data_IF_897814549691
#
_entry.id   IF_897814549691
#
_cell.length_a   1.000
_cell.length_b   1.000
_cell.length_c   1.000
_cell.angle_alpha   90.00
_cell.angle_beta   90.00
_cell.angle_gamma   90.00
#
_symmetry.space_group_name_H-M   'P 1'
#
loop_
_entity.id
_entity.type
_entity.pdbx_description
1 polymer ?
#
# COMPACT_ATOMS: atom_id res chain seq x y z
N UNK A 1 -60.64 -9.75 10.60
CA UNK A 1 -59.63 -9.70 8.70
C UNK A 1 -58.28 -9.24 9.30
N UNK A 2 -57.42 -9.86 9.88
CA UNK A 2 -55.82 -9.59 10.12
C UNK A 2 -55.06 -9.53 8.66
N UNK A 3 -54.60 -8.58 7.95
CA UNK A 3 -54.10 -8.57 6.89
C UNK A 3 -52.80 -8.87 7.31
N UNK A 4 -52.33 -10.32 7.17
CA UNK A 4 -51.06 -10.51 6.84
C UNK A 4 -50.15 -9.61 6.23
N UNK A 5 -49.14 -8.81 6.14
CA UNK A 5 -48.02 -8.08 5.52
C UNK A 5 -46.94 -9.35 4.91
N UNK A 6 -47.37 -9.70 4.07
CA UNK A 6 -46.28 -10.42 3.31
C UNK A 6 -45.44 -9.51 2.64
N UNK A 7 -43.88 -9.71 3.88
CA UNK A 7 -42.84 -8.67 3.50
C UNK A 7 -42.05 -9.37 2.31
N UNK A 8 -41.52 -8.81 0.97
CA UNK A 8 -40.71 -9.52 0.89
C UNK A 8 -39.14 -9.67 0.85
N UNK A 9 -38.77 -10.93 0.69
CA UNK A 9 -37.55 -11.26 0.76
C UNK A 9 -36.58 -11.34 -0.70
N UNK A 10 -35.67 -10.60 -0.48
CA UNK A 10 -34.59 -10.08 -1.27
C UNK A 10 -33.60 -10.98 -0.67
N UNK A 11 -32.81 -11.54 -2.24
CA UNK A 11 -31.80 -12.13 -2.50
C UNK A 11 -30.60 -10.74 -2.26
N UNK A 12 -29.54 -10.87 -1.21
CA UNK A 12 -28.24 -10.14 -1.89
C UNK A 12 -26.85 -11.11 -1.90
N UNK A 13 -26.40 -10.63 -2.51
CA UNK A 13 -24.75 -11.19 -3.13
C UNK A 13 -24.02 -10.36 -2.30
N UNK A 14 -23.22 -11.49 -1.74
CA UNK A 14 -21.85 -10.39 -1.27
C UNK A 14 -20.98 -9.88 -2.11
N UNK A 15 -20.87 -8.22 -1.77
CA UNK A 15 -20.10 -7.67 -2.85
C UNK A 15 -18.58 -7.94 -3.01
N UNK A 16 -18.07 -8.38 -1.65
CA UNK A 16 -16.68 -8.79 -1.36
C UNK A 16 -16.11 -10.36 -2.17
N UNK A 17 -17.09 -10.89 -2.51
CA UNK A 17 -16.98 -12.46 -3.41
C UNK A 17 -17.07 -12.07 -4.88
N UNK A 18 -18.19 -10.99 -5.21
CA UNK A 18 -18.40 -11.00 -6.34
C UNK A 18 -17.25 -10.40 -7.11
N UNK A 19 -16.37 -9.41 -6.20
CA UNK A 19 -15.69 -8.68 -6.50
C UNK A 19 -14.02 -9.88 -7.09
N UNK A 20 -13.92 -10.01 -5.86
CA UNK A 20 -12.91 -11.42 -6.19
C UNK A 20 -13.37 -12.59 -7.83
N UNK A 21 -14.69 -12.52 -7.57
CA UNK A 21 -14.89 -13.57 -9.00
C UNK A 21 -14.40 -12.55 -10.16
N UNK A 22 -14.75 -11.49 -10.05
CA UNK A 22 -14.47 -10.71 -11.09
C UNK A 22 -12.78 -10.75 -11.29
N UNK A 23 -12.44 -10.64 -10.79
CA UNK A 23 -10.31 -10.77 -10.89
C UNK A 23 -10.06 -11.91 -10.98
N UNK A 24 -11.21 -12.87 -10.35
CA UNK A 24 -10.23 -14.29 -10.45
C UNK A 24 -10.61 -14.97 -11.84
N UNK A 25 -12.16 -14.14 -12.41
CA UNK A 25 -12.23 -14.83 -13.61
C UNK A 25 -11.68 -14.05 -14.82
N UNK A 26 -11.24 -13.17 -14.66
CA UNK A 26 -10.21 -11.98 -15.95
C UNK A 26 -9.08 -12.99 -15.71
N UNK A 27 -8.52 -13.33 -14.60
CA UNK A 27 -6.85 -13.85 -14.80
C UNK A 27 -6.97 -15.37 -15.53
N UNK A 28 -8.13 -16.11 -15.15
CA UNK A 28 -8.34 -17.44 -15.93
C UNK A 28 -8.36 -17.17 -17.27
N UNK A 29 -9.18 -16.36 -18.01
CA UNK A 29 -9.42 -16.19 -19.38
C UNK A 29 -8.04 -16.65 -20.36
N UNK A 30 -8.72 -17.04 -21.32
CA UNK A 30 -7.86 -17.20 -22.47
C UNK A 30 -7.01 -15.62 -23.09
N UNK A 31 -5.74 -15.32 -22.80
CA UNK A 31 -4.68 -14.73 -22.94
C UNK A 31 -5.14 -13.26 -22.05
N UNK A 32 -5.82 -13.55 -21.04
CA UNK A 32 -6.66 -12.53 -19.78
C UNK A 32 -7.31 -11.69 -20.24
N UNK A 33 -7.93 -12.04 -21.19
CA UNK A 33 -8.71 -10.86 -21.83
C UNK A 33 -10.05 -11.00 -21.61
N UNK A 34 -11.18 -10.07 -21.21
CA UNK A 34 -12.48 -9.88 -21.22
C UNK A 34 -13.00 -8.84 -22.11
N UNK A 35 -13.86 -9.96 -22.43
CA UNK A 35 -14.97 -8.92 -23.57
C UNK A 35 -16.44 -8.24 -22.87
N UNK A 36 -16.68 -7.29 -22.88
CA UNK A 36 -17.37 -6.59 -22.19
C UNK A 36 -18.00 -5.62 -23.13
N UNK A 37 -19.72 -5.22 -23.54
CA UNK A 37 -20.36 -4.23 -23.67
C UNK A 37 -19.80 -3.16 -23.37
N UNK A 38 -19.17 -2.08 -24.10
CA UNK A 38 -19.12 -0.46 -23.41
C UNK A 38 -19.86 0.18 -22.62
N UNK A 39 -19.51 0.42 -21.22
CA UNK A 39 -20.34 0.91 -20.14
C UNK A 39 -21.77 2.19 -20.98
N UNK A 40 -21.13 3.14 -21.33
CA UNK A 40 -20.91 4.00 -21.62
C UNK A 40 -21.27 4.24 -23.18
N UNK A 41 -22.48 4.45 -23.49
CA UNK A 41 -23.00 4.25 -24.75
C UNK A 41 -22.29 5.39 -25.71
N UNK A 42 -22.04 5.32 -26.57
CA UNK A 42 -20.97 6.38 -27.84
C UNK A 42 -22.21 7.07 -28.13
N UNK A 43 -21.33 8.04 -28.76
CA UNK A 43 -22.21 9.43 -29.17
C UNK A 43 -23.26 9.26 -30.29
N UNK A 44 -22.96 7.92 -31.11
CA UNK A 44 -23.93 7.09 -31.99
C UNK A 44 -25.05 6.11 -31.68
N UNK A 45 -24.88 5.96 -30.34
CA UNK A 45 -25.90 5.31 -29.47
C UNK A 45 -25.76 3.67 -29.91
N UNK A 46 -24.51 3.69 -30.81
CA UNK A 46 -24.16 1.87 -30.79
C UNK A 46 -22.93 1.15 -30.07
N UNK A 47 -23.88 0.27 -29.30
CA UNK A 47 -23.35 -0.35 -28.00
C UNK A 47 -21.72 -1.49 -28.69
N UNK A 48 -20.67 -0.77 -28.46
CA UNK A 48 -19.53 -1.18 -29.33
C UNK A 48 -19.19 -2.62 -28.12
N UNK A 49 -18.22 -3.78 -28.59
CA UNK A 49 -17.88 -4.79 -27.84
C UNK A 49 -16.29 -3.92 -27.51
N UNK A 50 -15.90 -3.81 -25.87
CA UNK A 50 -14.53 -3.10 -25.84
C UNK A 50 -13.51 -4.51 -25.02
N UNK A 51 -12.70 -4.41 -24.81
CA UNK A 51 -11.59 -5.70 -24.11
C UNK A 51 -11.09 -5.17 -23.08
N UNK A 52 -10.88 -5.89 -21.84
CA UNK A 52 -9.78 -5.15 -20.79
C UNK A 52 -8.78 -6.43 -20.68
N UNK A 53 -7.76 -6.01 -20.92
CA UNK A 53 -6.73 -6.92 -20.52
C UNK A 53 -5.90 -7.23 -19.22
N UNK A 54 -5.97 -8.11 -18.17
CA UNK A 54 -4.89 -8.27 -17.25
C UNK A 54 -3.93 -8.24 -17.48
N UNK A 55 -3.69 -8.57 -18.79
CA UNK A 55 -1.70 -8.88 -18.72
C UNK A 55 -1.68 -7.07 -19.07
N UNK A 56 -2.16 -5.94 -19.72
CA UNK A 56 -2.10 -4.82 -19.36
C UNK A 56 -1.75 -4.11 -17.78
N UNK A 57 -2.32 -4.77 -17.02
CA UNK A 57 -2.28 -4.42 -15.61
C UNK A 57 -0.58 -4.91 -15.02
N UNK A 58 -0.39 -6.27 -15.46
CA UNK A 58 1.04 -6.80 -14.97
C UNK A 58 2.28 -6.18 -15.55
N UNK A 59 2.02 -5.38 -16.51
CA UNK A 59 3.18 -4.87 -17.56
C UNK A 59 3.07 -3.34 -16.69
N UNK A 60 2.65 -2.67 -16.71
CA UNK A 60 2.25 -1.53 -15.77
C UNK A 60 2.57 -2.03 -14.11
N UNK A 61 2.60 -2.98 -13.70
CA UNK A 61 3.08 -3.45 -12.63
C UNK A 61 4.82 -3.73 -12.54
N UNK A 62 4.79 -4.55 -13.98
CA UNK A 62 6.82 -4.75 -14.07
C UNK A 62 7.58 -3.42 -14.64
N UNK A 63 6.89 -2.88 -15.23
CA UNK A 63 7.69 -1.27 -15.72
C UNK A 63 7.82 -0.48 -14.34
N UNK A 64 6.92 -0.51 -13.38
CA UNK A 64 7.45 0.26 -12.49
C UNK A 64 7.88 -1.07 -10.86
N UNK A 65 7.89 -2.09 -11.30
CA UNK A 65 8.47 -2.79 -10.21
C UNK A 65 9.61 -2.47 -9.11
N UNK A 66 10.77 -2.29 -10.00
CA UNK A 66 11.83 -1.49 -9.63
C UNK A 66 12.16 0.08 -9.24
N UNK A 67 11.16 0.89 -9.37
CA UNK A 67 10.76 2.21 -8.95
C UNK A 67 10.35 2.44 -7.59
N UNK A 68 10.62 3.19 -6.81
CA UNK A 68 10.39 3.86 -5.47
C UNK A 68 8.91 4.30 -5.49
N UNK A 69 8.72 5.26 -6.99
CA UNK A 69 7.50 6.31 -7.01
C UNK A 69 7.19 5.55 -7.98
N UNK A 70 5.74 5.12 -8.10
CA UNK A 70 5.18 4.07 -8.62
C UNK A 70 3.72 5.10 -8.52
N UNK A 71 3.05 5.32 -10.04
CA UNK A 71 2.13 5.41 -10.31
C UNK A 71 1.10 4.28 -9.54
N UNK A 72 1.37 3.25 -9.79
CA UNK A 72 0.74 2.34 -9.25
C UNK A 72 0.92 1.54 -8.29
N UNK A 73 1.19 2.95 -7.08
CA UNK A 73 1.60 2.10 -5.74
C UNK A 73 1.30 1.50 -4.93
N UNK A 74 0.09 1.11 -5.15
CA UNK A 74 -1.43 0.41 -4.39
C UNK A 74 -0.79 -0.84 -5.07
N UNK A 75 -0.40 -1.29 -6.13
CA UNK A 75 -0.49 -2.72 -6.83
C UNK A 75 1.05 -3.52 -6.17
N UNK A 76 0.56 -4.62 -5.85
CA UNK A 76 1.77 -5.64 -5.43
C UNK A 76 1.78 -6.96 -6.19
N UNK A 77 2.66 -7.46 -6.25
CA UNK A 77 3.20 -8.99 -6.99
C UNK A 77 1.63 -10.24 -6.61
N UNK A 78 1.70 -9.93 -5.02
CA UNK A 78 0.32 -10.57 -5.30
C UNK A 78 -1.09 -10.52 -5.54
N UNK A 79 -1.11 -9.37 -6.08
CA UNK A 79 -2.39 -8.62 -6.92
C UNK A 79 -2.26 -9.23 -7.90
N UNK A 80 -1.33 -9.15 -9.06
CA UNK A 80 -1.08 -9.47 -10.71
C UNK A 80 -0.71 -11.02 -10.85
N UNK A 81 -0.01 -11.56 -9.56
CA UNK A 81 0.17 -12.65 -9.91
C UNK A 81 -0.37 -13.37 -8.63
N UNK A 82 -1.19 -13.66 -7.97
CA UNK A 82 -1.91 -14.14 -7.18
C UNK A 82 -1.67 -16.08 -6.86
N UNK A 83 -1.07 -16.68 -5.88
CA UNK A 83 -1.37 -18.21 -5.82
C UNK A 83 -3.05 -18.43 -5.41
N UNK A 84 -3.29 -19.70 -5.64
CA UNK A 84 -4.58 -20.32 -5.18
C UNK A 84 -4.98 -19.61 -4.03
N UNK A 85 -4.14 -19.93 -2.86
CA UNK A 85 -4.56 -19.07 -1.48
C UNK A 85 -4.96 -17.77 -1.37
N UNK A 86 -4.18 -17.01 -2.21
CA UNK A 86 -4.49 -15.71 -2.57
C UNK A 86 -5.12 -14.94 -3.50
N UNK A 87 -5.33 -15.88 -4.21
CA UNK A 87 -7.21 -15.42 -5.10
C UNK A 87 -8.29 -15.98 -3.88
N UNK A 88 -8.00 -16.14 -2.58
CA UNK A 88 -9.67 -15.75 -1.38
C UNK A 88 -9.45 -14.43 -0.65
N UNK A 89 -8.21 -13.86 -1.25
CA UNK A 89 -8.00 -13.02 -0.30
C UNK A 89 -8.86 -11.35 -1.21
N UNK A 90 -9.70 -10.99 -0.39
CA UNK A 90 -9.83 -9.44 -0.64
C UNK A 90 -9.08 -8.19 -1.14
N UNK A 91 -8.04 -8.55 -0.38
CA UNK A 91 -7.04 -7.16 -0.16
C UNK A 91 -6.46 -7.65 -1.55
N UNK A 92 -6.07 -8.12 -2.19
CA UNK A 92 -5.25 -8.56 -3.61
C UNK A 92 -6.41 -7.95 -4.61
N UNK A 93 -7.72 -8.31 -4.27
CA UNK A 93 -8.53 -7.88 -5.45
C UNK A 93 -8.60 -6.24 -5.46
N UNK A 94 -8.57 -5.70 -4.19
CA UNK A 94 -8.78 -4.06 -4.51
C UNK A 94 -7.74 -3.38 -4.92
N UNK A 95 -6.02 -4.01 -4.87
CA UNK A 95 -5.54 -3.41 -5.00
C UNK A 95 -5.29 -3.56 -6.76
N UNK A 96 -6.06 -4.71 -7.57
CA UNK A 96 -6.32 -4.56 -8.54
C UNK A 96 -7.63 -3.20 -9.06
N UNK A 97 -8.72 -3.23 -8.33
CA UNK A 97 -9.67 -2.37 -8.21
C UNK A 97 -9.67 -1.27 -7.63
N UNK A 98 -8.38 -0.63 -7.67
CA UNK A 98 -7.87 0.63 -7.23
C UNK A 98 -8.10 2.04 -7.92
N UNK A 99 -8.99 3.15 -7.16
CA UNK A 99 -9.30 4.39 -7.69
C UNK A 99 -8.19 5.01 -8.35
N UNK A 100 -6.73 4.79 -8.35
CA UNK A 100 -5.33 5.09 -9.02
C UNK A 100 -4.72 4.35 -10.00
N UNK A 101 -5.95 3.40 -10.18
CA UNK A 101 -5.44 1.63 -11.16
C UNK A 101 -5.47 2.65 -12.42
N UNK A 102 -6.36 3.07 -12.47
CA UNK A 102 -7.48 3.62 -13.92
C UNK A 102 -5.70 5.11 -14.26
N UNK A 103 -5.68 5.78 -13.93
CA UNK A 103 -4.78 7.09 -14.17
C UNK A 103 -3.05 6.32 -14.02
N UNK A 104 -2.64 5.16 -13.46
CA UNK A 104 -1.49 4.58 -13.14
C UNK A 104 -1.64 4.29 -14.85
N UNK A 105 -2.27 3.33 -15.40
CA UNK A 105 -2.10 2.87 -16.44
C UNK A 105 -2.05 3.76 -17.58
N UNK A 106 -3.12 4.95 -17.44
CA UNK A 106 -2.96 6.36 -18.88
C UNK A 106 -1.59 6.75 -18.46
N UNK A 107 -1.39 7.34 -17.36
CA UNK A 107 0.53 7.68 -17.49
C UNK A 107 1.20 6.90 -17.87
N UNK A 108 1.28 5.92 -17.41
CA UNK A 108 2.25 4.66 -17.96
C UNK A 108 2.27 4.11 -19.60
N UNK A 109 0.95 4.01 -19.97
CA UNK A 109 0.86 3.79 -21.45
C UNK A 109 1.09 2.80 -21.90
N UNK A 110 0.67 1.50 -21.14
CA UNK A 110 1.13 0.14 -21.45
C UNK A 110 0.38 -0.48 -22.34
N UNK A 111 0.11 -1.20 -22.80
CA UNK A 111 -0.75 -1.60 -24.62
C UNK A 111 -2.19 -2.18 -23.84
N UNK A 112 -3.01 -1.41 -24.81
CA UNK A 112 -4.38 -1.19 -24.26
C UNK A 112 -5.12 -0.66 -22.72
N UNK A 113 -4.05 0.37 -22.81
CA UNK A 113 -4.20 1.11 -20.97
C UNK A 113 -5.74 1.36 -21.06
N UNK A 114 -6.34 2.29 -22.07
CA UNK A 114 -7.55 3.15 -22.07
C UNK A 114 -8.75 2.07 -21.83
N UNK A 115 -8.92 0.93 -22.89
CA UNK A 115 -10.24 0.35 -22.41
C UNK A 115 -10.02 -0.58 -20.97
N UNK A 116 -8.70 -1.15 -20.73
CA UNK A 116 -8.45 -1.92 -18.98
C UNK A 116 -8.61 -0.95 -18.04
N UNK A 117 -8.27 0.86 -18.40
CA UNK A 117 -8.63 1.59 -17.35
C UNK A 117 -10.36 1.72 -17.22
N UNK A 118 -10.69 2.02 -17.96
CA UNK A 118 -11.95 2.16 -18.37
C UNK A 118 -13.06 0.93 -17.34
N UNK A 119 -12.68 -0.21 -17.85
CA UNK A 119 -13.12 -1.24 -17.30
C UNK A 119 -12.81 -1.51 -15.63
N UNK A 120 -11.75 -0.93 -15.20
CA UNK A 120 -11.59 -1.06 -13.52
C UNK A 120 -12.11 0.09 -13.14
N UNK A 121 -12.61 1.68 -14.16
CA UNK A 121 -13.02 2.82 -13.55
C UNK A 121 -14.71 2.30 -13.11
N UNK A 122 -15.26 1.43 -13.87
CA UNK A 122 -16.55 0.97 -14.06
C UNK A 122 -16.72 -0.11 -12.52
N UNK A 123 -15.73 -1.08 -12.63
CA UNK A 123 -15.70 -1.93 -11.30
C UNK A 123 -15.57 -0.96 -9.74
N UNK A 124 -14.65 -0.02 -10.40
CA UNK A 124 -14.30 1.02 -8.72
C UNK A 124 -15.32 1.79 -8.50
N UNK A 125 -16.34 2.39 -9.62
CA UNK A 125 -17.75 2.78 -9.63
C UNK A 125 -19.16 1.70 -8.58
N UNK A 126 -18.65 0.79 -9.35
CA UNK A 126 -20.11 0.13 -8.46
C UNK A 126 -19.47 -0.64 -7.00
N UNK A 127 -18.19 -0.53 -6.86
CA UNK A 127 -17.47 -1.07 -5.68
C UNK A 127 -17.93 0.11 -4.13
N UNK A 128 -17.83 1.00 -5.04
CA UNK A 128 -17.90 2.35 -4.05
C UNK A 128 -19.57 2.77 -3.73
N UNK A 129 -20.26 2.47 -4.23
CA UNK A 129 -22.25 2.65 -4.59
C UNK A 129 -22.43 0.85 -3.13
N UNK A 130 -21.85 -0.39 -4.03
CA UNK A 130 -22.70 -1.21 -2.79
C UNK A 130 -21.35 -1.71 -1.55
N UNK A 131 -20.27 -0.75 -0.96
CA UNK A 131 -19.75 -0.89 0.08
C UNK A 131 -19.79 0.52 0.85
N UNK A 132 -20.80 0.53 1.23
CA UNK A 132 -21.27 2.03 2.22
C UNK A 132 -21.76 1.22 3.24
N UNK A 133 -20.99 1.12 4.35
CA UNK A 133 -21.03 1.15 5.26
C UNK A 133 -21.34 1.55 7.24
N UNK A 134 -21.84 2.97 6.76
CA UNK A 134 -22.34 3.95 7.73
C UNK A 134 -22.93 4.77 6.84
N UNK A 135 -23.59 5.17 7.38
CA UNK A 135 -24.33 6.63 6.35
C UNK A 135 -23.92 7.95 6.04
N UNK A 136 -22.77 8.02 7.30
CA UNK A 136 -22.36 9.43 6.60
C UNK A 136 -20.39 9.22 5.93
N UNK A 137 -20.17 7.96 5.34
CA UNK A 137 -19.14 8.01 4.74
C UNK A 137 -19.15 8.46 3.45
N UNK A 138 -20.74 8.81 2.50
CA UNK A 138 -19.97 9.73 1.24
C UNK A 138 -19.65 11.02 1.86
N UNK A 139 -20.67 11.33 2.69
CA UNK A 139 -19.95 13.00 3.53
C UNK A 139 -18.62 13.24 4.01
N UNK A 140 -18.32 12.19 5.33
CA UNK A 140 -16.91 12.06 5.46
C UNK A 140 -15.87 12.18 4.15
N UNK A 141 -15.92 11.50 3.24
CA UNK A 141 -14.61 11.38 1.83
C UNK A 141 -15.08 11.83 0.85
N UNK A 142 -16.31 13.01 0.88
CA UNK A 142 -17.27 13.78 -0.37
C UNK A 142 -17.19 13.24 -1.81
N UNK A 143 -17.27 12.30 -1.52
CA UNK A 143 -17.87 11.05 -3.05
C UNK A 143 -19.31 10.66 -2.88
N UNK A 144 -20.23 10.85 -3.64
CA UNK A 144 -21.45 11.06 -3.93
C UNK A 144 -21.81 9.77 -4.48
N UNK A 145 -20.87 8.72 -4.73
CA UNK A 145 -21.54 7.35 -4.65
C UNK A 145 -21.07 6.79 -3.80
N UNK A 146 -20.11 7.32 -2.67
CA UNK A 146 -20.29 6.40 -1.45
C UNK A 146 -21.53 7.24 -0.25
N UNK A 147 -22.55 7.84 -0.71
CA UNK A 147 -23.99 8.01 0.04
C UNK A 147 -24.69 6.82 0.02
N UNK A 148 -25.43 7.06 1.15
CA UNK A 148 -26.56 5.53 1.13
C UNK A 148 -27.26 5.48 -0.31
N UNK A 149 -27.64 4.70 -0.63
CA UNK A 149 -28.86 4.32 -1.79
C UNK A 149 -29.84 4.32 -1.34
N UNK A 150 -30.52 5.88 -2.26
CA UNK A 150 -32.01 6.10 -1.70
C UNK A 150 -32.93 5.50 -2.97
N UNK A 151 -33.95 5.05 -2.51
CA UNK A 151 -34.90 4.17 -3.44
C UNK A 151 -35.93 5.44 -4.09
N UNK A 152 -35.03 5.78 -4.58
CA UNK A 152 -35.52 6.67 -6.03
C UNK A 152 -35.40 6.90 -7.12
N UNK A 153 -36.25 7.17 -7.95
CA UNK A 153 -35.58 6.46 -9.87
C UNK A 153 -34.66 7.18 -10.30
N UNK A 154 -34.55 8.90 -9.34
CA UNK A 154 -33.57 9.74 -9.92
C UNK A 154 -32.64 9.88 -9.14
N UNK A 155 -31.63 9.08 -8.27
CA UNK A 155 -31.05 8.53 -7.51
C UNK A 155 -29.96 7.94 -8.99
N UNK A 156 -29.01 8.54 -9.49
CA UNK A 156 -27.86 7.86 -10.24
C UNK A 156 -27.05 6.72 -10.01
N UNK A 157 -27.05 6.21 -8.78
CA UNK A 157 -26.29 5.32 -8.31
C UNK A 157 -27.29 4.09 -8.55
N UNK A 158 -28.63 4.32 -8.45
CA UNK A 158 -29.75 2.91 -8.80
C UNK A 158 -29.45 3.10 -10.24
N UNK A 159 -29.71 4.08 -11.13
CA UNK A 159 -29.70 3.61 -12.81
C UNK A 159 -28.28 3.01 -13.30
N UNK A 160 -26.89 4.03 -12.40
CA UNK A 160 -25.92 3.21 -12.67
C UNK A 160 -25.95 1.33 -12.28
N UNK A 161 -26.46 1.05 -11.32
CA UNK A 161 -26.68 -0.52 -10.99
C UNK A 161 -27.32 -1.04 -11.60
N UNK A 162 -28.56 -0.64 -11.77
CA UNK A 162 -29.44 -1.37 -13.24
C UNK A 162 -28.62 -1.67 -14.90
N UNK A 163 -28.00 -0.40 -15.18
CA UNK A 163 -26.80 -0.57 -16.29
C UNK A 163 -25.94 -1.28 -15.82
N UNK A 164 -24.88 -1.88 -14.79
CA UNK A 164 -24.23 -2.48 -14.32
C UNK A 164 -24.86 -3.88 -14.53
N UNK A 165 -25.63 -4.05 -14.00
CA UNK A 165 -26.72 -5.15 -14.01
C UNK A 165 -26.91 -5.66 -15.04
N UNK A 166 -27.61 -4.83 -16.09
CA UNK A 166 -27.43 -5.11 -17.21
C UNK A 166 -26.23 -5.44 -18.45
N UNK A 167 -25.20 -5.20 -17.84
CA UNK A 167 -23.74 -5.34 -18.46
C UNK A 167 -23.72 -6.94 -17.89
N UNK A 168 -23.50 -6.94 -16.86
CA UNK A 168 -23.19 -8.52 -15.87
C UNK A 168 -24.44 -9.51 -16.81
N UNK A 169 -25.46 -9.07 -16.78
CA UNK A 169 -26.58 -9.69 -17.18
C UNK A 169 -27.08 -10.13 -18.68
N UNK A 170 -26.97 -9.04 -19.54
CA UNK A 170 -27.44 -8.93 -21.07
C UNK A 170 -26.45 -10.07 -22.30
N UNK A 171 -26.18 -10.80 -21.38
CA UNK A 171 -25.47 -12.25 -22.65
C UNK A 171 -26.52 -13.13 -22.59
N UNK A 172 -27.81 -13.15 -23.32
CA UNK A 172 -29.14 -13.43 -22.98
C UNK A 172 -28.53 -14.42 -24.70
N UNK A 173 -27.82 -15.20 -24.76
CA UNK A 173 -27.82 -16.08 -25.63
C UNK A 173 -27.08 -16.62 -25.91
N UNK A 174 -25.63 -16.71 -25.27
CA UNK A 174 -24.71 -17.18 -24.85
C UNK A 174 -24.41 -17.95 -23.60
N UNK A 175 -23.90 -18.74 -23.01
CA UNK A 175 -24.13 -18.93 -21.65
C UNK A 175 -22.80 -17.93 -21.14
N UNK A 176 -23.46 -17.12 -20.02
CA UNK A 176 -22.54 -15.88 -19.53
C UNK A 176 -21.43 -16.03 -19.24
N UNK A 177 -20.05 -15.39 -18.58
CA UNK A 177 -18.80 -15.78 -17.97
C UNK A 177 -19.15 -15.59 -16.69
N UNK A 178 -20.56 -14.69 -16.80
CA UNK A 178 -21.11 -13.79 -14.88
C UNK A 178 -21.64 -15.69 -14.28
N UNK A 179 -22.82 -16.17 -15.34
CA UNK A 179 -23.24 -17.90 -15.15
C UNK A 179 -22.41 -18.36 -14.72
N UNK A 180 -21.31 -18.20 -14.69
CA UNK A 180 -19.69 -18.75 -14.05
C UNK A 180 -19.35 -18.47 -12.64
N UNK A 181 -20.08 -16.96 -12.93
CA UNK A 181 -19.49 -16.41 -11.45
C UNK A 181 -20.32 -17.01 -10.47
N UNK A 182 -21.79 -17.13 -11.17
CA UNK A 182 -23.02 -17.86 -9.98
C UNK A 182 -22.31 -19.59 -9.93
N UNK A 183 -21.89 -20.53 -11.17
CA UNK A 183 -21.51 -21.42 -10.84
C UNK A 183 -20.15 -21.74 -10.11
N UNK A 184 -19.31 -20.74 -9.96
CA UNK A 184 -18.05 -20.99 -9.57
C UNK A 184 -18.24 -20.55 -7.87
N UNK A 185 -19.30 -19.91 -7.03
CA UNK A 185 -19.95 -20.22 -5.79
C UNK A 185 -20.20 -21.18 -5.34
N UNK A 186 -21.30 -22.13 -6.29
CA UNK A 186 -21.52 -23.43 -5.71
C UNK A 186 -20.16 -24.14 -6.00
N UNK A 187 -19.19 -24.29 -6.71
CA UNK A 187 -17.86 -25.06 -6.37
C UNK A 187 -16.76 -24.66 -5.44
N UNK A 188 -16.77 -23.20 -4.91
CA UNK A 188 -15.95 -22.92 -3.59
C UNK A 188 -16.54 -23.74 -2.72
N UNK A 189 -17.94 -23.48 -2.50
CA UNK A 189 -18.72 -24.25 -1.27
C UNK A 189 -18.26 -25.86 -1.14
N UNK A 190 -18.09 -26.58 -2.67
CA UNK A 190 -17.87 -27.74 -2.34
C UNK A 190 -16.25 -28.20 -1.93
N UNK A 191 -15.43 -27.03 -1.91
CA UNK A 191 -13.86 -27.34 -1.74
C UNK A 191 -13.90 -26.80 -0.38
N UNK A 192 -14.67 -26.21 1.08
CA UNK A 192 -14.88 -25.41 2.07
C UNK A 192 -15.25 -27.01 2.56
N UNK A 193 -15.75 -28.13 2.24
CA UNK A 193 -16.08 -29.05 3.17
C UNK A 193 -14.85 -30.53 2.86
N UNK A 194 -13.63 -29.92 2.23
CA UNK A 194 -12.58 -31.12 2.70
C UNK A 194 -11.88 -30.30 3.98
N UNK A 195 -10.91 -31.78 4.78
CA UNK A 195 -10.32 -31.40 5.92
C UNK A 195 -9.28 -30.49 5.53
N UNK A 196 -8.97 -29.54 6.50
CA UNK A 196 -7.88 -28.67 6.45
C UNK A 196 -6.28 -29.49 6.42
N UNK A 197 -5.88 -29.62 5.57
CA UNK A 197 -4.23 -30.40 5.68
C UNK A 197 -3.35 -29.10 6.07
N UNK A 198 -2.79 -29.36 7.18
CA UNK A 198 -2.16 -27.98 7.74
C UNK A 198 -0.80 -28.88 6.79
N UNK A 199 -0.04 -27.87 6.05
CA UNK A 199 1.00 -27.31 6.02
C UNK A 199 1.15 -26.23 4.86
N UNK A 200 1.42 -25.12 5.29
CA UNK A 200 1.74 -23.98 5.06
C UNK A 200 2.64 -23.10 6.03
N UNK A 201 3.24 -24.24 6.73
CA UNK A 201 4.86 -23.23 6.63
C UNK A 201 5.52 -22.68 6.26
N UNK A 202 6.35 -21.35 6.28
CA UNK A 202 7.15 -20.65 5.32
C UNK A 202 6.88 -20.12 4.18
N UNK A 203 6.41 -19.00 3.81
CA UNK A 203 6.62 -17.80 2.33
C UNK A 203 5.85 -16.82 2.87
N UNK A 204 6.47 -15.83 3.79
CA UNK A 204 5.81 -14.57 3.90
C UNK A 204 7.01 -13.47 4.31
N UNK A 205 7.59 -13.94 3.26
CA UNK A 205 9.00 -12.68 3.32
C UNK A 205 9.54 -12.09 1.71
N UNK A 206 8.20 -11.75 0.96
CA UNK A 206 8.57 -11.36 -0.38
C UNK A 206 8.53 -9.75 -0.11
N UNK A 207 8.97 -9.25 0.84
CA UNK A 207 8.71 -7.63 0.81
C UNK A 207 10.22 -7.12 1.63
N UNK A 208 11.19 -8.36 1.95
CA UNK A 208 12.20 -7.92 2.35
C UNK A 208 13.30 -8.92 1.96
N UNK A 209 14.09 -8.60 0.27
CA UNK A 209 15.14 -8.49 -0.07
C UNK A 209 16.07 -8.10 0.62
N UNK A 210 17.09 -9.70 0.62
CA UNK A 210 18.21 -9.20 1.53
C UNK A 210 18.89 -8.23 1.42
N UNK A 211 19.90 -7.06 2.09
CA UNK A 211 20.89 -6.64 1.69
C UNK A 211 21.88 -8.02 1.23
N UNK A 212 22.13 -8.72 1.45
CA UNK A 212 23.08 -10.17 2.03
C UNK A 212 22.45 -10.96 0.48
N UNK A 213 21.11 -11.03 -0.27
CA UNK A 213 21.49 -11.14 -1.41
C UNK A 213 21.62 -10.24 -2.76
N UNK A 214 21.83 -9.16 -2.08
CA UNK A 214 22.21 -7.93 -3.16
C UNK A 214 23.50 -7.65 -3.58
N UNK A 215 24.43 -8.22 -2.68
CA UNK A 215 26.04 -8.02 -3.06
C UNK A 215 26.72 -8.28 -4.46
N UNK A 216 26.05 -8.93 -5.24
CA UNK A 216 26.26 -9.38 -6.55
C UNK A 216 26.02 -8.25 -7.72
N UNK A 217 25.58 -6.91 -7.52
CA UNK A 217 25.50 -6.46 -8.40
C UNK A 217 25.84 -4.35 -7.93
N UNK A 218 26.86 -4.31 -8.89
CA UNK A 218 27.85 -3.13 -9.06
C UNK A 218 28.33 -2.55 -7.59
N UNK A 219 28.74 -1.38 -7.41
CA UNK A 219 29.70 -0.57 -6.34
C UNK A 219 28.38 0.43 -6.59
N UNK A 220 28.12 1.19 -5.58
CA UNK A 220 27.54 2.21 -5.22
C UNK A 220 28.26 3.21 -5.86
N UNK A 221 28.12 4.01 -6.99
CA UNK A 221 28.80 5.21 -7.44
C UNK A 221 29.03 6.42 -5.83
N UNK A 222 29.83 5.89 -5.47
CA UNK A 222 30.64 6.88 -3.95
C UNK A 222 31.00 8.38 -4.97
N UNK A 223 30.74 9.60 -4.61
CA UNK A 223 30.61 10.52 -4.79
C UNK A 223 29.68 11.72 -5.49
N UNK A 224 28.90 10.63 -5.78
CA UNK A 224 28.00 11.68 -6.86
C UNK A 224 26.75 12.40 -6.05
N UNK A 225 26.74 12.31 -4.90
CA UNK A 225 25.69 13.09 -3.68
C UNK A 225 26.53 13.70 -2.71
N UNK A 226 26.23 14.87 -2.56
CA UNK A 226 26.83 16.16 -1.89
C UNK A 226 26.04 16.37 -0.76
N UNK A 227 25.93 15.04 0.06
CA UNK A 227 25.08 14.80 1.10
C UNK A 227 25.82 15.43 2.58
N UNK A 228 25.61 16.04 3.41
CA UNK A 228 26.23 16.41 4.70
C UNK A 228 25.53 16.34 5.64
N UNK A 229 25.39 15.92 6.73
CA UNK A 229 24.71 15.83 8.05
C UNK A 229 25.20 17.25 8.89
N UNK A 230 24.27 18.24 9.88
CA UNK A 230 25.02 19.27 9.88
C UNK A 230 23.86 18.94 11.28
N UNK A 231 24.45 19.94 12.73
CA UNK A 231 23.92 19.79 13.85
C UNK A 231 22.79 20.51 13.97
N UNK A 232 22.75 21.26 12.97
CA UNK A 232 21.53 22.73 12.82
C UNK A 232 20.56 21.34 11.76
N UNK A 233 20.82 21.01 10.91
CA UNK A 233 19.35 19.89 10.39
C UNK A 233 19.03 18.53 11.17
N UNK A 234 19.75 18.35 12.77
CA UNK A 234 19.54 17.19 13.55
C UNK A 234 18.38 18.14 14.46
N UNK A 235 19.27 19.64 15.01
CA UNK A 235 18.37 20.32 16.09
C UNK A 235 16.60 20.96 15.10
N UNK A 236 16.53 20.66 14.11
CA UNK A 236 15.40 20.98 13.79
C UNK A 236 14.33 19.70 13.74
N UNK A 237 14.82 18.79 14.13
CA UNK A 237 13.99 17.17 14.03
C UNK A 237 13.51 17.38 15.72
N UNK A 238 13.63 18.81 16.99
CA UNK A 238 12.67 18.73 17.79
C UNK A 238 11.18 17.88 17.82
N UNK A 239 10.49 18.47 16.95
CA UNK A 239 8.81 18.23 16.24
C UNK A 239 8.78 16.81 15.89
N UNK A 240 9.82 16.69 15.48
CA UNK A 240 9.74 15.05 14.55
C UNK A 240 10.54 14.07 15.22
N UNK A 241 10.96 14.34 16.14
CA UNK A 241 11.69 13.06 17.26
C UNK A 241 10.78 12.06 17.79
N UNK A 242 9.69 12.44 18.14
CA UNK A 242 8.61 11.27 18.63
C UNK A 242 8.32 10.20 17.56
N UNK A 243 8.29 10.49 16.21
CA UNK A 243 8.11 10.17 15.07
C UNK A 243 9.42 9.03 14.41
N UNK A 244 10.33 9.41 14.85
CA UNK A 244 11.93 8.92 14.28
C UNK A 244 11.85 7.70 15.71
N UNK A 245 11.92 8.05 16.52
CA UNK A 245 11.67 7.14 17.54
C UNK A 245 10.39 5.96 18.24
N UNK A 246 9.80 6.42 17.02
CA UNK A 246 9.24 5.19 16.43
C UNK A 246 9.71 4.03 15.41
N UNK A 247 10.20 4.98 14.83
CA UNK A 247 10.69 4.52 13.50
C UNK A 247 11.61 3.90 14.13
N UNK A 248 12.62 4.14 14.57
CA UNK A 248 13.90 3.42 15.10
C UNK A 248 13.25 2.23 15.90
N UNK A 249 12.38 2.50 16.67
CA UNK A 249 11.41 0.97 17.35
C UNK A 249 11.01 -0.09 16.90
N UNK A 250 10.44 0.03 15.90
CA UNK A 250 10.00 -0.93 14.52
C UNK A 250 11.33 -1.40 14.10
N UNK A 251 12.25 -0.65 13.71
CA UNK A 251 13.64 -0.94 13.15
C UNK A 251 14.66 -1.89 14.08
N UNK A 252 14.55 -1.25 15.42
CA UNK A 252 14.81 -2.09 16.65
C UNK A 252 14.05 -3.63 16.47
N UNK A 253 13.11 -3.51 16.64
CA UNK A 253 12.46 -4.91 16.58
C UNK A 253 12.65 -5.76 15.61
N UNK A 254 12.32 -5.34 14.11
CA UNK A 254 13.03 -6.50 13.19
C UNK A 254 14.44 -6.95 13.63
N UNK A 255 15.70 -6.19 13.62
CA UNK A 255 16.81 -6.38 13.93
C UNK A 255 17.02 -7.79 14.84
N UNK A 256 16.44 -7.64 16.25
CA UNK A 256 16.11 -8.08 17.20
C UNK A 256 15.74 -9.22 17.11
N UNK A 257 14.20 -9.45 15.95
CA UNK A 257 13.87 -10.99 15.88
C UNK A 257 14.57 -11.18 14.61
N UNK A 258 15.55 -10.71 14.24
CA UNK A 258 16.02 -11.50 12.81
C UNK A 258 17.64 -11.68 13.44
N UNK A 259 18.52 -11.68 14.28
CA UNK A 259 19.65 -11.53 15.31
C UNK A 259 19.35 -12.52 15.83
N UNK A 260 18.31 -12.80 16.42
CA UNK A 260 18.08 -13.62 18.28
C UNK A 260 19.00 -13.43 19.08
N UNK A 261 19.36 -11.93 19.37
CA UNK A 261 20.34 -12.14 20.40
C UNK A 261 20.07 -10.90 20.92
N UNK A 262 20.11 -11.52 22.95
CA UNK A 262 19.73 -11.01 23.83
C UNK A 262 20.57 -9.85 23.74
N UNK A 263 21.73 -10.02 23.80
CA UNK A 263 22.87 -8.69 24.05
C UNK A 263 22.40 -7.41 23.19
N UNK A 264 22.21 -7.55 21.61
CA UNK A 264 21.80 -6.83 20.76
C UNK A 264 20.55 -6.54 21.24
N UNK A 265 19.76 -6.82 21.83
CA UNK A 265 18.31 -6.44 22.40
C UNK A 265 18.65 -5.72 23.84
N UNK A 266 19.61 -6.18 24.90
CA UNK A 266 19.58 -5.41 25.83
C UNK A 266 20.40 -3.73 25.22
N UNK A 267 21.80 -3.92 24.26
CA UNK A 267 22.21 -2.37 23.61
C UNK A 267 21.13 -1.78 22.88
N UNK A 268 20.55 -2.38 22.75
CA UNK A 268 19.51 -1.42 21.10
C UNK A 268 17.81 -1.07 21.89
N UNK A 269 17.62 -1.95 23.39
CA UNK A 269 15.76 -1.19 24.03
C UNK A 269 16.44 -0.57 24.97
N UNK A 270 15.26 0.24 25.89
CA UNK A 270 15.22 0.79 26.91
C UNK A 270 13.82 0.06 27.41
N UNK A 271 14.79 -0.17 28.93
CA UNK A 271 13.25 -0.70 29.73
C UNK A 271 12.55 0.21 29.83
N UNK A 272 10.91 -0.35 29.66
CA UNK A 272 9.58 0.51 29.51
C UNK A 272 9.57 1.23 31.33
N UNK A 273 9.89 0.85 31.90
CA UNK A 273 9.83 1.59 33.19
C UNK A 273 10.68 2.62 33.48
N UNK A 274 11.77 3.01 32.54
CA UNK A 274 13.22 3.57 32.92
C UNK A 274 13.05 5.02 31.94
N UNK A 275 12.26 4.32 30.76
CA UNK A 275 12.27 5.60 29.77
C UNK A 275 10.99 6.23 30.24
N UNK A 276 9.81 6.11 31.04
CA UNK A 276 9.04 6.83 31.27
C UNK A 276 8.97 8.24 32.43
N UNK A 277 10.42 8.55 32.72
CA UNK A 277 10.21 10.03 32.86
C UNK A 277 9.36 11.05 32.13
N UNK A 278 8.35 11.97 32.55
CA UNK A 278 7.20 12.61 32.35
C UNK A 278 7.91 13.88 31.20
N UNK A 279 9.11 13.81 31.75
CA UNK A 279 9.92 15.03 30.65
C UNK A 279 10.75 14.84 29.78
N UNK A 280 10.78 13.62 29.40
CA UNK A 280 11.31 12.70 28.13
C UNK A 280 10.37 12.82 26.98
N UNK A 281 10.31 14.05 25.72
CA UNK A 281 9.49 13.87 25.11
C UNK A 281 9.81 13.04 23.78
N UNK A 282 10.93 12.62 23.94
CA UNK A 282 11.14 11.58 22.92
C UNK A 282 10.11 10.24 22.73
N UNK A 283 9.66 9.74 23.89
CA UNK A 283 8.94 8.47 23.67
C UNK A 283 7.02 8.86 23.99
N UNK A 284 7.12 10.11 23.51
CA UNK A 284 5.45 11.20 23.88
C UNK A 284 4.76 9.97 23.10
N UNK A 285 4.73 9.73 21.65
CA UNK A 285 4.11 8.72 20.80
C UNK A 285 4.08 7.04 20.89
N UNK A 286 4.98 7.13 21.38
CA UNK A 286 4.98 5.54 21.77
C UNK A 286 4.38 5.02 22.91
N UNK A 287 4.41 5.91 23.91
CA UNK A 287 3.57 6.20 25.08
C UNK A 287 1.95 6.25 24.91
N UNK A 288 1.31 6.43 23.95
CA UNK A 288 0.05 7.03 23.65
C UNK A 288 -0.57 5.81 22.97
N UNK A 289 0.43 4.95 21.48
CA UNK A 289 -0.23 4.17 21.16
C UNK A 289 0.70 2.90 21.66
N UNK A 290 1.03 2.37 22.16
CA UNK A 290 1.52 1.25 22.65
C UNK A 290 0.07 0.77 23.57
N UNK A 291 -0.20 -1.11 23.63
CA UNK A 291 -0.96 -1.41 24.52
C UNK A 291 0.14 -3.05 24.90
N UNK A 292 1.43 -2.59 25.11
CA UNK A 292 2.10 -3.79 25.51
C UNK A 292 3.19 -4.20 24.77
N UNK A 293 2.86 -4.21 24.03
CA UNK A 293 3.54 -5.13 22.73
C UNK A 293 4.74 -3.96 22.16
N UNK A 294 4.85 -2.61 22.24
CA UNK A 294 6.21 -2.04 21.69
C UNK A 294 7.17 -1.96 22.17
N UNK A 295 8.62 -1.98 20.92
CA UNK A 295 9.54 -1.85 21.12
C UNK A 295 9.93 -0.36 21.44
N UNK A 296 11.17 -0.18 22.77
CA UNK A 296 11.39 1.18 23.11
C UNK A 296 12.75 1.51 22.79
N UNK A 297 13.05 1.96 21.79
CA UNK A 297 14.92 2.26 20.79
C UNK A 297 15.57 2.68 21.91
N UNK A 298 16.69 2.50 22.17
CA UNK A 298 17.76 3.42 22.67
C UNK A 298 18.45 4.16 22.35
N UNK A 299 18.82 5.49 22.90
CA UNK A 299 19.17 6.45 22.57
C UNK A 299 20.01 6.33 21.24
N UNK A 300 21.58 5.70 20.73
CA UNK A 300 22.10 5.65 19.97
C UNK A 300 21.42 4.85 18.53
N UNK A 301 20.51 3.95 18.62
CA UNK A 301 19.48 3.74 17.85
C UNK A 301 18.43 4.50 17.03
N UNK A 302 18.13 5.35 17.96
CA UNK A 302 17.31 7.10 17.84
C UNK A 302 18.38 7.50 16.64
N UNK A 303 19.73 7.94 17.23
CA UNK A 303 20.41 8.91 16.68
C UNK A 303 20.86 8.35 15.19
N UNK A 304 21.03 7.34 14.97
CA UNK A 304 21.18 6.52 13.74
C UNK A 304 19.66 6.40 12.92
N UNK A 305 18.92 6.80 13.02
CA UNK A 305 17.28 6.33 12.42
C UNK A 305 17.12 8.13 12.15
N UNK A 306 17.97 9.38 12.96
CA UNK A 306 17.53 10.26 13.16
C UNK A 306 18.67 11.29 12.05
N UNK A 307 19.54 10.54 12.30
CA UNK A 307 20.80 10.77 10.65
C UNK A 307 20.28 10.26 9.26
N UNK A 308 20.54 9.00 9.39
CA UNK A 308 18.93 8.50 7.83
C UNK A 308 17.91 9.33 7.88
N UNK A 309 17.10 10.04 8.60
CA UNK A 309 16.22 10.81 8.12
C UNK A 309 16.42 11.85 7.83
N UNK A 310 17.59 12.86 7.75
CA UNK A 310 18.05 13.99 7.52
C UNK A 310 18.72 13.28 5.97
N UNK A 311 19.28 12.15 6.01
CA UNK A 311 20.27 11.64 4.81
C UNK A 311 18.74 11.68 3.82
N UNK A 312 17.85 10.92 3.77
CA UNK A 312 16.67 10.72 3.35
C UNK A 312 16.18 11.60 2.21
N UNK A 313 15.52 12.30 3.45
CA UNK A 313 15.14 14.20 3.49
C UNK A 313 15.88 14.94 2.13
N UNK A 314 17.74 14.86 2.44
CA UNK A 314 18.32 15.86 1.00
C UNK A 314 18.16 14.95 -0.08
N UNK A 315 18.57 13.70 -0.11
CA UNK A 315 18.18 12.90 -0.78
C UNK A 315 16.94 13.33 -2.22
N UNK A 316 16.24 13.36 -0.78
CA UNK A 316 14.72 13.25 -1.78
C UNK A 316 14.53 14.38 -2.71
N UNK A 317 15.03 15.56 -2.40
CA UNK A 317 14.85 16.70 -3.08
C UNK A 317 16.24 16.80 -4.26
N UNK A 318 17.04 15.27 -4.71
CA UNK A 318 17.82 15.50 -5.62
C UNK A 318 17.22 14.94 -7.32
N UNK A 319 16.66 15.42 -8.04
CA UNK A 319 16.64 14.75 -9.18
C UNK A 319 17.13 13.69 -9.63
N UNK A 320 18.49 13.60 -9.36
CA UNK A 320 19.60 12.47 -9.99
C UNK A 320 19.10 10.98 -9.02
N UNK A 321 19.08 11.30 -7.61
CA UNK A 321 18.38 10.61 -6.65
C UNK A 321 16.92 9.61 -7.29
N UNK A 322 16.53 10.39 -7.85
CA UNK A 322 14.83 10.32 -8.21
C UNK A 322 14.92 9.31 -9.19
N UNK A 323 16.17 9.35 -9.98
CA UNK A 323 16.37 8.25 -11.47
C UNK A 323 17.25 7.27 -11.23
N UNK A 324 17.81 7.04 -10.11
CA UNK A 324 18.61 5.42 -9.84
C UNK A 324 17.64 4.49 -9.11
N UNK A 325 18.04 3.25 -10.12
CA UNK A 325 16.98 1.98 -9.47
C UNK A 325 16.92 1.62 -8.11
N UNK A 326 18.37 1.25 -7.68
CA UNK A 326 18.67 1.02 -5.97
C UNK A 326 18.73 2.08 -4.85
N UNK A 327 17.77 2.99 -5.12
CA UNK A 327 17.53 4.15 -4.27
C UNK A 327 18.16 3.46 -2.93
N UNK A 328 17.28 2.43 -2.34
CA UNK A 328 17.76 1.62 -0.85
C UNK A 328 18.75 1.64 -0.03
N UNK A 329 19.51 1.08 -1.52
CA UNK A 329 20.91 0.64 -1.44
C UNK A 329 21.73 1.90 -1.16
N UNK A 330 21.57 3.08 -2.09
CA UNK A 330 22.07 3.77 -2.27
C UNK A 330 22.35 4.59 -1.16
N UNK A 331 20.94 4.90 -0.38
CA UNK A 331 20.88 6.26 0.57
C UNK A 331 21.29 5.37 1.92
N UNK A 332 21.37 3.83 2.17
CA UNK A 332 21.54 2.72 3.16
C UNK A 332 23.44 2.41 2.92
N UNK A 333 23.98 2.81 2.53
CA UNK A 333 25.13 2.90 2.02
C UNK A 333 25.54 4.10 2.25
N UNK A 334 25.23 5.06 1.59
CA UNK A 334 25.33 7.03 2.05
C UNK A 334 25.37 7.27 3.39
N UNK A 335 24.72 6.55 3.84
CA UNK A 335 24.64 6.78 5.08
C UNK A 335 25.45 5.97 6.66
N UNK A 336 25.77 4.84 5.77
CA UNK A 336 26.69 4.09 6.88
C UNK A 336 28.23 4.88 6.91
N UNK A 337 28.59 5.13 5.82
CA UNK A 337 29.63 5.82 4.89
C UNK A 337 29.67 7.10 5.84
N UNK A 338 28.61 8.14 5.51
CA UNK A 338 28.88 9.26 6.81
C UNK A 338 28.32 8.98 8.39
N UNK A 339 28.05 7.68 8.58
CA UNK A 339 28.36 7.38 10.14
C UNK A 339 29.75 7.25 10.46
N UNK A 340 30.39 6.59 9.78
CA UNK A 340 31.68 5.85 9.86
C UNK A 340 32.71 7.13 9.74
N UNK A 341 32.34 8.18 8.99
CA UNK A 341 33.22 9.01 9.57
C UNK A 341 33.23 10.39 10.45
N UNK A 342 32.18 10.60 10.74
CA UNK A 342 31.68 10.69 12.43
C UNK A 342 32.84 9.89 13.61
N UNK A 343 32.68 10.11 14.81
CA UNK A 343 33.49 9.46 15.84
C UNK A 343 33.12 8.34 15.97
N UNK A 344 33.76 7.23 16.59
CA UNK A 344 33.56 5.85 16.60
C UNK A 344 32.22 5.53 17.21
N UNK A 345 31.19 4.73 16.46
CA UNK A 345 29.99 4.26 16.78
C UNK A 345 29.60 3.88 18.32
N UNK A 346 28.84 4.52 18.91
CA UNK A 346 28.50 3.54 20.39
C UNK A 346 27.86 2.34 19.94
N UNK A 347 27.84 1.89 19.02
CA UNK A 347 27.67 0.40 18.52
C UNK A 347 29.01 -0.03 18.89
N UNK A 348 29.56 -1.12 19.73
CA UNK A 348 30.64 -2.17 19.87
C UNK A 348 30.27 -3.08 19.18
N UNK A 349 31.28 -4.24 18.65
CA UNK A 349 30.78 -5.47 18.66
C UNK A 349 30.78 -5.80 19.86
N UNK A 350 29.07 -6.79 19.49
CA UNK A 350 27.97 -7.52 20.48
C UNK A 350 29.29 -8.68 20.88
N UNK A 351 29.04 -9.38 22.13
CA UNK A 351 29.74 -10.23 22.92
C UNK A 351 29.50 -11.60 22.02
N UNK A 352 28.68 -11.36 20.93
CA UNK A 352 27.69 -12.97 20.70
C UNK A 352 28.83 -12.70 19.24
N UNK A 353 29.83 -11.56 19.08
CA UNK A 353 30.50 -11.68 17.22
C UNK A 353 29.50 -10.61 16.49
N UNK A 354 28.55 -9.94 16.54
CA UNK A 354 28.09 -9.28 15.69
C UNK A 354 28.99 -7.98 15.70
N UNK A 355 29.22 -7.56 14.66
CA UNK A 355 29.98 -6.10 14.25
C UNK A 355 28.93 -5.05 14.24
N UNK A 356 29.03 -3.93 14.76
CA UNK A 356 28.12 -2.73 14.57
C UNK A 356 28.20 -2.68 13.03
N UNK A 357 29.04 -2.44 12.48
CA UNK A 357 28.79 -1.94 10.81
C UNK A 357 27.06 -3.23 10.38
N UNK A 358 27.20 -4.54 10.68
CA UNK A 358 25.98 -5.32 10.47
C UNK A 358 24.80 -4.86 11.07
N UNK A 359 24.69 -4.59 12.66
CA UNK A 359 23.68 -4.41 12.87
C UNK A 359 23.06 -2.64 12.39
N UNK A 360 23.76 -1.55 12.45
CA UNK A 360 23.84 -0.72 11.49
C UNK A 360 23.32 -0.53 10.01
N UNK A 361 23.76 -1.32 9.77
CA UNK A 361 23.17 -1.84 8.34
C UNK A 361 21.75 -2.69 8.30
N UNK A 362 21.36 -3.25 9.02
CA UNK A 362 19.64 -3.60 9.53
C UNK A 362 19.14 -2.30 10.02
N UNK A 363 19.45 -1.94 10.86
CA UNK A 363 18.40 -0.41 11.21
C UNK A 363 18.09 0.39 10.02
N UNK A 364 19.77 0.76 9.29
CA UNK A 364 19.63 1.60 8.27
C UNK A 364 18.58 1.38 7.25
N UNK A 365 18.99 -0.08 6.64
CA UNK A 365 18.03 -0.82 5.77
C UNK A 365 16.54 -1.17 5.57
N UNK A 366 16.20 -1.07 7.19
CA UNK A 366 14.73 -1.01 7.54
C UNK A 366 14.17 0.22 7.45
N UNK A 367 14.79 1.12 8.10
CA UNK A 367 14.50 2.59 7.80
C UNK A 367 14.19 3.28 7.22
N UNK A 368 15.46 3.62 6.29
CA UNK A 368 15.42 3.91 4.72
C UNK A 368 14.31 3.28 3.80
N UNK A 369 13.61 2.37 3.73
CA UNK A 369 12.61 1.69 3.46
C UNK A 369 11.14 2.32 3.95
N UNK A 370 10.85 2.50 4.95
CA UNK A 370 9.89 2.88 5.65
C UNK A 370 10.39 4.92 5.09
N UNK A 371 10.96 5.21 5.49
CA UNK A 371 10.91 6.77 5.02
C UNK A 371 10.94 7.14 3.47
N UNK A 372 11.52 6.05 2.80
CA UNK A 372 11.33 6.35 1.04
C UNK A 372 10.09 5.88 0.53
N UNK A 373 9.11 5.26 1.40
CA UNK A 373 7.73 4.73 1.43
C UNK A 373 6.55 5.91 1.36
N UNK A 374 7.29 6.52 2.67
CA UNK A 374 6.41 7.50 3.11
C UNK A 374 6.78 8.93 2.49
N UNK A 375 7.71 9.47 2.00
CA UNK A 375 8.43 10.53 0.88
C UNK A 375 7.87 10.34 -0.30
N UNK A 376 7.59 9.07 -1.35
CA UNK A 376 7.27 8.98 -1.95
C UNK A 376 5.24 8.94 -2.12
N UNK A 377 4.41 8.07 -1.02
CA UNK A 377 3.45 8.54 -0.62
C UNK A 377 3.26 10.13 -0.31
N UNK A 378 4.02 10.90 0.18
CA UNK A 378 4.08 12.45 0.37
C UNK A 378 3.85 13.15 -0.94
N UNK A 379 4.57 12.84 -2.01
CA UNK A 379 4.67 13.09 -3.73
C UNK A 379 3.75 13.00 -4.07
N UNK A 380 3.11 11.73 -4.12
CA UNK A 380 2.15 10.97 -5.02
C UNK A 380 0.81 11.76 -4.39
N UNK A 381 0.50 12.16 -2.92
CA UNK A 381 -0.41 13.13 -2.77
C UNK A 381 -0.26 14.51 -2.81
N UNK A 382 0.54 14.80 -3.39
CA UNK A 382 0.95 16.39 -3.76
C UNK A 382 0.63 16.17 -5.05
N UNK A 383 0.96 15.04 -5.86
CA UNK A 383 0.78 15.28 -7.34
C UNK A 383 -1.59 14.78 -7.38
N UNK A 384 -1.94 13.99 -6.99
CA UNK A 384 -2.99 13.79 -6.82
C UNK A 384 -4.06 14.86 -6.37
N UNK A 385 -4.01 16.00 -5.79
CA UNK A 385 -4.74 16.71 -4.89
C UNK A 385 -4.29 18.30 -5.09
N UNK A 386 -4.91 18.80 -6.26
CA UNK A 386 -4.50 20.14 -6.44
C UNK A 386 -5.09 21.26 -5.93
N UNK A 387 -6.41 20.67 -4.98
CA UNK A 387 -7.14 21.45 -3.81
C UNK A 387 -6.05 21.46 -2.78
N UNK A 388 -5.46 20.89 -2.25
CA UNK A 388 -4.22 21.34 -0.92
C UNK A 388 -3.85 22.87 -0.85
N UNK A 389 -3.92 23.88 -1.54
CA UNK A 389 -4.46 25.32 -1.20
C UNK A 389 -5.65 25.33 -0.09
N UNK A 390 -6.94 24.83 -0.86
CA UNK A 390 -8.27 24.91 0.55
C UNK A 390 -7.47 24.34 1.46
N UNK A 391 -7.05 23.56 2.00
CA UNK A 391 -6.35 23.42 3.15
C UNK A 391 -5.99 24.49 4.02
N UNK A 392 -4.51 24.95 3.20
CA UNK A 392 -3.81 25.97 3.54
C UNK A 392 -4.80 27.11 4.29
N UNK A 393 -5.80 27.80 3.23
CA UNK A 393 -6.40 28.36 3.57
C UNK A 393 -7.77 28.47 5.34
N UNK A 394 -7.57 27.24 5.70
CA UNK A 394 -8.50 26.90 6.12
C UNK A 394 -7.87 26.44 8.01
N UNK A 395 -6.67 26.35 7.86
CA UNK A 395 -5.47 26.27 8.83
C UNK A 395 -5.28 27.95 9.42
N UNK A 396 -5.19 29.00 8.69
CA UNK A 396 -5.40 30.46 9.00
C UNK A 396 -6.74 31.01 9.17
N UNK A 397 -7.62 30.14 8.81
CA UNK A 397 -9.00 30.80 9.46
C UNK A 397 -9.19 30.01 10.75
N UNK A 398 -8.49 28.89 11.66
CA UNK A 398 -8.98 28.53 12.79
C UNK A 398 -7.78 28.90 13.46
N UNK A 399 -6.53 29.76 13.00
CA UNK A 399 -5.61 30.30 13.89
C UNK A 399 -5.94 31.71 14.46
N UNK A 400 -6.93 32.52 13.90
CA UNK A 400 -7.97 33.53 13.65
C UNK A 400 -9.67 33.64 14.10
N UNK A 401 -9.40 32.96 15.49
CA UNK A 401 -10.62 32.60 16.12
C UNK A 401 -9.52 32.85 17.58
#
# INVERSE_FOLDING_TARGET
MGRLSIRPLFFVIDPVHLLKCVRNNWLKQNDQCLWLPQFEPSTTGQRCMQYAYFKTVKDAYNLESEQLLRYGYTLSRKAVSPTDIEKQGVKPALQVFSEYGPNALRVIGAKHYEETASFIDVIVRWWKVVNVKTPFKGLRLRDDLQKPVYPSPFDPKVSFLNDFFGLVGGVEGKESECLQIYECENKLRLQTTLPQISTASAIDNDQNRNWEELQTQAAVPSGKFNVVVTQEALSKLKDVIPVVTYVAGYSVHIVVKRLKCDKCRELLTVDKTVAVSPENRMYSLLKEIDRGGLVYPAMPAVNVVAHNYVVVEKLSKCAEFLKVQNQRQVATELTLQLLSDEEPSDFDVCEKGHASEVVLKYILWCSTNILLKNFCRRLNNNVSDPDNKSKKRKLQTLTNK
#
